data_IF_813223699568
#
_entry.id   IF_813223699568
#
_cell.length_a   1.000
_cell.length_b   1.000
_cell.length_c   1.000
_cell.angle_alpha   90.00
_cell.angle_beta   90.00
_cell.angle_gamma   90.00
#
_symmetry.space_group_name_H-M   'P 1'
#
loop_
_entity.id
_entity.type
_entity.pdbx_description
1 polymer ?
#
# COMPACT_ATOMS: atom_id res chain seq x y z
N UNK A 1 -15.37 -2.69 -0.16
CA UNK A 1 -14.26 -4.04 0.91
C UNK A 1 -13.60 -3.25 1.23
N UNK A 2 -13.44 -4.01 2.80
CA UNK A 2 -12.66 -3.09 4.34
C UNK A 2 -11.70 -4.30 3.81
N UNK A 3 -10.43 -3.44 4.04
CA UNK A 3 -8.95 -3.86 4.44
C UNK A 3 -8.71 -5.40 4.93
N UNK A 4 -9.62 -5.61 5.83
CA UNK A 4 -9.83 -6.73 6.78
C UNK A 4 -10.42 -7.88 5.95
N UNK A 5 -10.83 -7.87 4.89
CA UNK A 5 -11.34 -9.11 4.18
C UNK A 5 -10.24 -9.28 3.22
N UNK A 6 -9.19 -8.36 2.96
CA UNK A 6 -7.87 -8.95 2.08
C UNK A 6 -7.19 -9.65 3.16
N UNK A 7 -7.23 -8.52 4.64
CA UNK A 7 -5.91 -9.80 5.40
C UNK A 7 -6.65 -11.04 5.93
N UNK A 8 -8.07 -11.40 5.75
CA UNK A 8 -8.53 -12.44 6.05
C UNK A 8 -8.81 -13.42 4.76
N UNK A 9 -7.99 -13.21 3.60
CA UNK A 9 -7.80 -14.23 2.72
C UNK A 9 -6.13 -14.07 2.27
N UNK A 10 -5.32 -13.41 3.55
CA UNK A 10 -3.91 -14.01 3.25
C UNK A 10 -3.73 -13.02 2.47
N UNK A 11 -4.47 -12.42 1.66
CA UNK A 11 -3.93 -11.65 0.42
C UNK A 11 -3.11 -10.03 0.84
N UNK A 12 -2.57 -9.92 1.57
CA UNK A 12 -1.91 -8.63 1.89
C UNK A 12 -0.94 -8.00 1.22
N UNK A 13 -1.02 -7.11 0.27
CA UNK A 13 -0.43 -6.60 -0.42
C UNK A 13 1.33 -6.23 0.13
N UNK A 14 1.99 -7.22 -0.02
CA UNK A 14 3.72 -6.48 0.26
C UNK A 14 4.34 -5.67 -0.67
N UNK A 15 3.42 -5.16 -1.91
CA UNK A 15 3.92 -4.12 -2.96
C UNK A 15 2.75 -3.13 -3.32
N UNK A 16 3.35 -2.06 -3.69
CA UNK A 16 2.00 -1.24 -3.98
C UNK A 16 1.53 -1.79 -5.83
N UNK A 17 2.78 -2.24 -6.26
CA UNK A 17 3.02 -2.50 -8.09
C UNK A 17 1.80 -4.46 -7.36
N UNK A 18 1.38 -4.70 -6.65
CA UNK A 18 0.36 -6.15 -6.74
C UNK A 18 -0.91 -5.08 -6.66
N UNK A 19 -0.82 -3.57 -6.43
CA UNK A 19 -2.50 -2.98 -6.12
C UNK A 19 -2.68 -1.62 -7.67
N UNK A 20 -1.79 -2.15 -9.06
CA UNK A 20 -1.60 -1.21 -9.76
C UNK A 20 -3.24 -1.45 -10.91
N UNK A 21 -3.63 -2.40 -10.53
CA UNK A 21 -4.84 -2.55 -11.38
C UNK A 21 -5.92 -2.14 -10.48
N UNK A 22 -5.82 -1.27 -9.71
CA UNK A 22 -6.94 -0.76 -8.67
C UNK A 22 -6.12 1.44 -8.68
N UNK A 23 -5.15 1.36 -9.19
CA UNK A 23 -4.64 2.74 -9.38
C UNK A 23 -4.60 3.13 -10.94
N UNK A 24 -4.87 4.48 -10.81
CA UNK A 24 -4.91 5.33 -12.19
C UNK A 24 -3.75 5.55 -12.61
N UNK A 25 -3.33 5.72 -13.83
CA UNK A 25 -2.15 6.33 -14.52
C UNK A 25 -1.55 7.34 -13.64
N UNK A 26 -2.24 8.27 -13.45
CA UNK A 26 -1.36 9.24 -12.24
C UNK A 26 -1.11 8.80 -11.01
N UNK A 27 -1.95 8.19 -10.38
CA UNK A 27 -0.88 7.19 -9.08
C UNK A 27 -0.22 6.35 -9.30
N UNK A 28 -0.09 5.93 -10.58
CA UNK A 28 0.88 4.05 -10.40
C UNK A 28 2.13 5.66 -10.89
N UNK A 29 2.14 6.65 -11.64
CA UNK A 29 3.73 7.40 -12.00
C UNK A 29 3.92 7.86 -10.89
N UNK A 30 3.06 8.53 -9.87
CA UNK A 30 3.41 9.29 -8.69
C UNK A 30 4.27 8.00 -8.16
N UNK A 31 3.27 6.99 -7.42
CA UNK A 31 4.12 5.75 -6.66
C UNK A 31 5.30 5.33 -7.32
N UNK A 32 5.61 5.11 -8.89
CA UNK A 32 6.81 5.00 -9.23
C UNK A 32 7.70 6.08 -9.14
N UNK A 33 7.24 7.19 -9.35
CA UNK A 33 8.49 8.33 -8.84
C UNK A 33 9.14 8.27 -7.26
N UNK A 34 8.09 8.38 -6.38
CA UNK A 34 8.38 8.20 -5.32
C UNK A 34 9.31 6.69 -4.98
N UNK A 35 9.06 5.38 -5.39
CA UNK A 35 10.00 4.52 -5.06
C UNK A 35 11.26 4.86 -5.81
N UNK A 36 11.44 5.74 -6.50
CA UNK A 36 12.70 5.92 -6.99
C UNK A 36 13.28 6.85 -6.59
N UNK A 37 12.56 7.78 -5.19
CA UNK A 37 13.55 8.57 -4.60
C UNK A 37 13.92 8.40 -3.79
N UNK A 38 15.10 9.10 -2.87
CA UNK A 38 16.14 8.56 -2.54
C UNK A 38 15.37 8.03 -0.95
N UNK A 39 14.61 9.15 -0.25
CA UNK A 39 13.74 9.19 0.78
C UNK A 39 12.80 7.90 0.83
N UNK A 40 12.32 7.74 0.38
CA UNK A 40 11.37 6.30 0.13
C UNK A 40 12.17 4.69 -0.79
N UNK A 41 13.38 5.27 -1.45
CA UNK A 41 14.40 3.78 -2.18
C UNK A 41 15.07 2.80 -0.99
N UNK A 42 14.38 3.15 0.17
CA UNK A 42 14.95 2.44 0.94
C UNK A 42 13.93 1.59 2.19
N UNK A 43 12.77 2.49 1.76
CA UNK A 43 11.53 2.38 2.68
C UNK A 43 10.25 1.58 1.69
N UNK A 44 10.30 0.10 0.82
CA UNK A 44 8.86 0.39 0.58
C UNK A 44 7.53 0.20 0.74
N UNK A 45 7.27 -0.01 2.19
CA UNK A 45 6.60 -0.36 2.90
C UNK A 45 5.68 1.10 3.06
N UNK A 46 6.23 2.39 2.94
CA UNK A 46 5.82 3.62 3.03
C UNK A 46 5.46 4.14 1.48
N UNK A 47 5.84 3.56 0.53
CA UNK A 47 5.24 3.88 -0.97
C UNK A 47 3.92 2.78 -0.99
N UNK A 48 3.83 1.27 -0.09
CA UNK A 48 2.90 0.65 -0.21
C UNK A 48 1.55 1.42 0.43
N UNK A 49 2.00 2.38 1.73
CA UNK A 49 0.80 2.72 2.40
C UNK A 49 0.41 3.83 1.66
N UNK A 50 0.99 4.75 1.07
CA UNK A 50 0.42 5.95 0.57
C UNK A 50 -0.57 4.98 -0.99
N UNK A 51 0.24 3.74 -1.60
CA UNK A 51 -1.16 3.00 -2.26
C UNK A 51 -2.62 2.97 -1.95
N UNK A 52 -2.08 2.35 -0.68
CA UNK A 52 -3.20 1.61 0.18
C UNK A 52 -4.12 2.74 0.18
N UNK A 53 -3.93 4.11 0.80
CA UNK A 53 -4.85 5.25 0.76
C UNK A 53 -4.88 6.01 -0.37
N UNK A 54 -4.83 5.87 -1.55
CA UNK A 54 -4.85 6.29 -2.88
C UNK A 54 -6.01 5.54 -3.19
N UNK A 55 -6.72 4.09 -2.93
CA UNK A 55 -7.44 2.98 -3.55
C UNK A 55 -9.06 2.92 -2.42
N UNK A 56 -8.69 3.54 -1.07
CA UNK A 56 -9.43 4.02 0.11
C UNK A 56 -8.53 4.77 1.23
N UNK A 57 -9.45 5.82 1.86
CA UNK A 57 -8.68 6.48 2.52
C UNK A 57 -8.99 6.07 4.07
N UNK A 58 -8.01 5.73 4.82
CA UNK A 58 -8.03 4.67 6.08
C UNK A 58 -7.33 3.43 5.76
N UNK A 59 -7.14 2.60 4.75
CA UNK A 59 -6.48 1.65 4.68
C UNK A 59 -4.95 1.39 4.90
N UNK A 60 -4.36 2.68 4.91
CA UNK A 60 -2.88 2.62 5.55
C UNK A 60 -2.75 2.80 7.37
N UNK A 61 -3.92 3.33 7.85
CA UNK A 61 -3.85 2.67 9.37
C UNK A 61 -4.33 1.40 9.26
N UNK A 62 -5.07 0.82 8.69
CA UNK A 62 -5.99 -0.18 9.25
C UNK A 62 -4.93 -1.65 8.68
N UNK A 63 -3.83 -1.68 7.96
CA UNK A 63 -2.58 -1.88 7.47
C UNK A 63 -1.75 -1.91 8.67
N UNK A 64 -1.57 -0.97 8.92
CA UNK A 64 -0.51 -0.68 10.26
C UNK A 64 -1.04 -1.84 11.17
N UNK A 65 -2.17 -0.94 11.65
CA UNK A 65 -2.60 -1.76 12.80
C UNK A 65 -2.83 -3.44 12.80
N UNK A 66 -3.39 -3.81 11.56
CA UNK A 66 -3.21 -5.52 10.66
C UNK A 66 -1.62 -6.07 11.53
N UNK A 67 -0.48 -5.33 11.54
CA UNK A 67 0.37 -5.62 11.05
C UNK A 67 1.28 -5.51 12.71
N UNK A 68 0.53 -4.95 13.13
CA UNK A 68 1.07 -5.15 14.99
C UNK A 68 0.51 -5.79 15.70
N UNK A 69 -0.44 -6.74 15.23
CA UNK A 69 -1.48 -7.51 15.90
C UNK A 69 -0.79 -8.97 15.36
N UNK A 70 0.49 -8.99 14.91
CA UNK A 70 0.94 -10.19 14.71
C UNK A 70 2.54 -10.16 14.44
N UNK A 71 2.72 -9.21 14.87
CA UNK A 71 4.50 -9.30 15.85
C UNK A 71 4.70 -9.52 16.86
#
# INVERSE_FOLDING_TARGET
MPLSSLAETGNVPDSWRSLSNRLTDAQIRHLAAMERHPAYSHRPRLVLLEALEYIHPGWAADYMAGRAVTG
#
